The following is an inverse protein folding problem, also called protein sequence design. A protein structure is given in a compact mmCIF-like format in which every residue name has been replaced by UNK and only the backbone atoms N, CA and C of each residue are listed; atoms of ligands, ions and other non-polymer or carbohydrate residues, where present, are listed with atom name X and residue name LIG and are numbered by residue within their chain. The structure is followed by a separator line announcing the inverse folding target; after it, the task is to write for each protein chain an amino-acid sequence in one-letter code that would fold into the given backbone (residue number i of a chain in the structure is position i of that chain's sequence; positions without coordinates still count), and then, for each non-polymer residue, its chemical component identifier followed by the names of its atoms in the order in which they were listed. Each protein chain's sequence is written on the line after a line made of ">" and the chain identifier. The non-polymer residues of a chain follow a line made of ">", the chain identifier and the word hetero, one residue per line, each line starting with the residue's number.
data_IF_455097076657
#
_entry.id   IF_455097076657
#
_cell.length_a   1.000
_cell.length_b   1.000
_cell.length_c   1.000
_cell.angle_alpha   90.00
_cell.angle_beta   90.00
_cell.angle_gamma   90.00
#
_symmetry.space_group_name_H-M   'P 1'
#
loop_
_entity.id
_entity.type
_entity.pdbx_description
1 polymer ?
#
# COMPACT_ATOMS: atom_id res chain seq x y z
N UNK A 1 3.09 -5.48 15.94
CA UNK A 1 3.89 -5.24 14.39
C UNK A 1 2.89 -6.04 13.34
N UNK A 2 2.33 -5.96 12.96
CA UNK A 2 1.57 -6.25 11.45
C UNK A 2 2.25 -6.53 10.07
N UNK A 3 2.28 -8.19 9.64
CA UNK A 3 3.43 -8.36 8.61
C UNK A 3 2.35 -8.04 7.55
N UNK A 4 2.95 -7.26 6.40
CA UNK A 4 1.88 -7.26 4.91
C UNK A 4 2.34 -8.10 4.19
N UNK A 5 1.78 -9.31 3.71
CA UNK A 5 2.10 -10.25 2.64
C UNK A 5 2.34 -9.02 1.20
N UNK A 6 2.82 -8.49 0.67
CA UNK A 6 2.96 -8.61 -0.96
C UNK A 6 2.29 -9.72 -2.02
N UNK A 7 1.61 -9.91 -2.43
CA UNK A 7 1.34 -11.02 -3.45
C UNK A 7 1.07 -10.90 -4.29
N UNK A 8 1.84 -11.26 -5.68
CA UNK A 8 1.56 -11.45 -6.85
C UNK A 8 0.74 -12.67 -7.14
N UNK A 9 -0.44 -12.04 -7.61
CA UNK A 9 -1.87 -13.25 -8.11
C UNK A 9 -1.76 -14.14 -6.37
N UNK A 10 -2.91 -15.05 -6.65
CA UNK A 10 -3.52 -15.83 -5.47
C UNK A 10 -2.03 -17.01 -5.14
N UNK A 11 -1.48 -17.10 -5.67
CA UNK A 11 -0.28 -18.74 -5.44
C UNK A 11 0.68 -18.37 -4.68
N UNK A 12 0.97 -17.77 -3.85
CA UNK A 12 1.79 -17.94 -2.67
C UNK A 12 0.84 -17.76 -1.38
N UNK A 13 -0.63 -16.94 -1.60
CA UNK A 13 -1.45 -16.30 -0.46
C UNK A 13 -1.65 -17.71 0.63
N UNK A 14 -2.15 -18.83 0.09
CA UNK A 14 -1.94 -19.66 1.03
C UNK A 14 -0.78 -19.73 2.14
N UNK A 15 0.08 -19.84 1.44
CA UNK A 15 1.41 -20.13 2.21
C UNK A 15 2.03 -19.08 3.40
N UNK A 16 1.75 -17.74 2.53
CA UNK A 16 2.08 -16.68 3.51
C UNK A 16 0.74 -16.61 4.75
N UNK A 17 -0.30 -16.84 4.54
CA UNK A 17 -1.90 -17.06 5.73
C UNK A 17 -0.98 -17.98 6.34
N UNK A 18 -0.54 -19.41 6.25
CA UNK A 18 0.05 -20.70 7.32
C UNK A 18 1.37 -19.81 7.60
N UNK A 19 2.00 -18.76 7.13
CA UNK A 19 3.11 -18.36 7.62
C UNK A 19 2.51 -17.21 8.72
N UNK A 20 1.93 -17.23 9.16
CA UNK A 20 1.23 -15.93 9.84
C UNK A 20 1.28 -14.29 8.95
N UNK A 21 0.98 -14.26 7.84
CA UNK A 21 0.92 -13.02 7.31
C UNK A 21 -0.22 -12.47 7.81
N UNK A 22 -0.40 -11.41 8.75
CA UNK A 22 -1.86 -10.90 9.30
C UNK A 22 -2.55 -9.62 8.22
N UNK A 23 -1.74 -9.47 6.82
CA UNK A 23 -2.71 -8.54 5.75
C UNK A 23 -1.86 -8.85 4.62
N UNK A 24 -2.58 -8.67 3.16
CA UNK A 24 -1.98 -8.90 2.06
C UNK A 24 -2.52 -7.96 1.53
N UNK A 25 -1.60 -7.16 0.86
CA UNK A 25 -1.43 -6.35 -0.54
C UNK A 25 -1.50 -7.31 -1.97
N UNK A 26 -2.66 -7.34 -2.59
CA UNK A 26 -2.92 -8.39 -3.41
C UNK A 26 -2.34 -7.13 -4.77
N UNK A 27 -1.91 -7.94 -5.75
CA UNK A 27 -1.39 -7.04 -6.60
C UNK A 27 -1.48 -8.23 -8.15
N UNK A 28 -1.26 -7.60 -9.05
CA UNK A 28 -0.61 -8.33 -10.41
C UNK A 28 0.37 -7.46 -10.83
N UNK A 29 1.67 -8.19 -11.71
CA UNK A 29 2.94 -7.77 -12.36
C UNK A 29 3.81 -6.64 -11.32
N UNK A 30 4.31 -7.10 -10.24
CA UNK A 30 5.33 -7.17 -9.34
C UNK A 30 6.38 -6.66 -10.21
N UNK A 31 6.88 -7.57 -11.78
CA UNK A 31 8.07 -6.52 -12.28
C UNK A 31 8.48 -5.04 -12.66
N UNK A 32 6.75 -4.56 -12.55
CA UNK A 32 6.81 -3.03 -12.91
C UNK A 32 6.31 -2.24 -11.28
N UNK A 33 6.17 -2.90 -10.08
CA UNK A 33 6.14 -2.54 -8.88
C UNK A 33 4.41 -2.68 -8.30
N UNK A 34 3.73 -3.66 -9.25
CA UNK A 34 2.51 -3.68 -8.97
C UNK A 34 1.32 -3.27 -9.62
N UNK A 35 0.38 -4.14 -10.19
CA UNK A 35 -0.57 -3.20 -10.46
C UNK A 35 -2.20 -4.53 -9.79
N UNK A 36 -3.32 -3.34 -10.36
CA UNK A 36 -4.11 -3.56 -10.11
C UNK A 36 -4.18 -5.35 -10.77
N UNK A 37 -5.04 -6.21 -9.96
CA UNK A 37 -5.07 -7.45 -10.24
C UNK A 37 -6.61 -7.88 -11.08
N UNK A 38 -6.62 -8.72 -11.78
CA UNK A 38 -7.79 -8.94 -12.29
C UNK A 38 -9.04 -9.71 -11.25
N UNK A 39 -10.39 -9.08 -11.47
CA UNK A 39 -11.55 -9.26 -10.70
C UNK A 39 -11.92 -10.48 -10.27
N UNK A 40 -11.20 -11.71 -11.00
CA UNK A 40 -11.59 -13.20 -10.57
C UNK A 40 -10.44 -13.11 -9.66
N UNK A 41 -9.24 -12.82 -9.48
CA UNK A 41 -7.76 -12.93 -8.71
C UNK A 41 -8.50 -12.17 -7.26
N UNK A 42 -9.21 -11.09 -7.13
CA UNK A 42 -9.67 -10.08 -6.12
C UNK A 42 -10.82 -11.21 -5.16
N UNK A 43 -11.25 -11.72 -6.53
CA UNK A 43 -12.87 -12.65 -5.51
C UNK A 43 -12.59 -13.94 -5.29
N UNK A 44 -11.27 -14.77 -5.60
CA UNK A 44 -11.40 -15.95 -5.04
C UNK A 44 -10.32 -15.83 -3.94
N UNK A 45 -9.66 -14.68 -3.81
CA UNK A 45 -8.40 -14.28 -2.70
C UNK A 45 -9.27 -13.87 -1.48
N UNK A 46 -10.75 -12.86 -2.01
CA UNK A 46 -11.19 -12.64 -0.82
C UNK A 46 -12.12 -14.11 -0.06
N UNK A 47 -12.68 -14.61 -1.22
CA UNK A 47 -13.58 -15.52 -0.39
C UNK A 47 -12.81 -16.99 0.34
N UNK A 48 -11.11 -17.27 -0.20
CA UNK A 48 -10.21 -17.64 0.45
C UNK A 48 -9.81 -17.09 2.21
N UNK A 49 -9.81 -15.65 2.28
CA UNK A 49 -8.98 -14.99 3.45
C UNK A 49 -10.42 -14.79 4.10
N UNK A 50 -11.97 -15.10 4.06
CA UNK A 50 -12.90 -14.89 4.81
C UNK A 50 -13.16 -15.42 5.75
N UNK A 51 -12.39 -16.76 6.10
CA UNK A 51 -12.47 -17.23 7.95
C UNK A 51 -11.34 -16.97 8.36
N UNK A 52 -10.19 -16.54 7.74
CA UNK A 52 -9.20 -16.19 8.40
C UNK A 52 -9.23 -14.73 9.13
N UNK A 53 -7.94 -14.38 9.74
CA UNK A 53 -7.99 -13.43 10.54
C UNK A 53 -7.17 -12.25 9.58
N UNK A 54 -6.40 -12.50 8.62
CA UNK A 54 -5.73 -11.96 7.38
C UNK A 54 -6.71 -11.10 6.92
N UNK A 55 -6.34 -9.77 6.76
CA UNK A 55 -7.45 -8.60 6.06
C UNK A 55 -6.66 -8.43 4.05
N UNK A 56 -7.23 -8.51 3.46
CA UNK A 56 -6.76 -8.09 2.33
C UNK A 56 -7.07 -6.66 1.59
N UNK A 57 -6.14 -6.08 1.13
CA UNK A 57 -5.87 -5.03 0.73
C UNK A 57 -5.17 -4.71 -1.02
N UNK A 58 -6.55 -4.11 -1.73
CA UNK A 58 -5.96 -4.47 -2.83
C UNK A 58 -5.57 -3.20 -3.79
N UNK A 59 -4.55 -3.48 -4.61
CA UNK A 59 -3.63 -2.55 -5.77
C UNK A 59 -4.60 -2.01 -6.11
N UNK A 60 -4.76 -0.35 -6.38
CA UNK A 60 -5.37 0.10 -7.76
C UNK A 60 -4.78 0.81 -7.94
N UNK A 61 -4.00 0.53 -9.12
CA UNK A 61 -3.18 0.78 -9.92
C UNK A 61 -3.09 0.55 -11.45
N UNK A 62 -3.25 1.32 -12.66
CA UNK A 62 -3.63 0.90 -13.78
C UNK A 62 -2.33 0.52 -14.68
N UNK A 63 -1.48 0.80 -14.39
CA UNK A 63 -0.14 0.87 -14.74
C UNK A 63 0.78 0.57 -14.57
N UNK A 64 2.31 0.17 -14.63
CA UNK A 64 3.35 0.67 -14.26
C UNK A 64 3.59 1.95 -14.29
N UNK A 65 5.09 2.67 -13.89
CA UNK A 65 5.55 3.56 -14.96
C UNK A 65 5.37 4.90 -13.74
N UNK A 66 5.16 5.90 -13.45
CA UNK A 66 4.81 7.06 -12.91
C UNK A 66 3.41 6.57 -12.02
N UNK A 67 3.01 8.29 -11.38
CA UNK A 67 1.98 8.35 -10.91
C UNK A 67 0.76 9.38 -10.94
N UNK A 68 1.07 10.00 -12.55
CA UNK A 68 0.38 11.02 -12.98
C UNK A 68 -0.57 10.53 -14.29
N UNK A 69 -1.54 10.25 -13.79
CA UNK A 69 -2.56 9.67 -14.29
C UNK A 69 -3.59 10.76 -15.66
N UNK A 70 -3.91 10.38 -16.13
CA UNK A 70 -4.66 10.98 -17.59
C UNK A 70 -6.00 10.55 -17.38
N UNK A 71 -7.69 11.29 -17.70
CA UNK A 71 -8.84 11.18 -17.29
C UNK A 71 -9.41 10.34 -17.52
N UNK A 72 -8.90 9.10 -18.72
CA UNK A 72 -9.03 7.69 -18.58
C UNK A 72 -8.83 6.82 -18.27
N UNK A 73 -7.12 7.13 -17.73
CA UNK A 73 -6.83 6.09 -16.61
C UNK A 73 -7.69 6.35 -15.00
N UNK A 74 -7.85 7.71 -14.69
CA UNK A 74 -8.79 7.84 -13.37
C UNK A 74 -10.01 6.98 -13.27
N UNK A 75 -10.74 6.98 -14.70
CA UNK A 75 -11.92 5.97 -14.91
C UNK A 75 -11.82 4.68 -14.57
N UNK A 76 -10.52 4.22 -15.35
CA UNK A 76 -10.19 2.88 -15.05
C UNK A 76 -9.95 2.72 -13.17
N UNK A 77 -9.13 2.67 -12.47
CA UNK A 77 -8.99 3.42 -11.38
C UNK A 77 -10.82 3.52 -10.46
N UNK A 78 -11.27 4.18 -10.99
CA UNK A 78 -12.47 4.34 -10.44
C UNK A 78 -13.51 3.42 -10.35
N UNK A 79 -13.84 2.44 -11.75
CA UNK A 79 -14.06 1.23 -11.99
C UNK A 79 -13.87 0.42 -11.43
N UNK A 80 -12.10 0.16 -11.28
CA UNK A 80 -11.55 -0.92 -10.28
C UNK A 80 -11.65 -0.76 -8.83
N UNK A 81 -11.51 -0.01 -8.39
CA UNK A 81 -11.65 0.30 -6.64
C UNK A 81 -13.36 0.07 -6.88
N UNK A 82 -14.58 0.22 -7.64
CA UNK A 82 -15.89 -0.13 -7.47
C UNK A 82 -15.80 -2.05 -7.11
N UNK A 83 -15.02 -2.39 -8.67
CA UNK A 83 -15.01 -3.86 -8.88
C UNK A 83 -14.26 -4.85 -7.38
N UNK A 84 -13.19 -4.24 -6.87
CA UNK A 84 -12.63 -4.46 -6.03
C UNK A 84 -13.52 -4.87 -4.36
N UNK A 85 -14.05 -3.49 -4.45
CA UNK A 85 -15.38 -3.27 -3.42
C UNK A 85 -16.27 -4.55 -3.26
N UNK A 86 -16.76 -4.79 -4.69
CA UNK A 86 -17.70 -6.14 -5.08
C UNK A 86 -17.38 -6.81 -4.91
N UNK A 87 -16.02 -7.28 -5.16
CA UNK A 87 -15.15 -8.63 -5.16
C UNK A 87 -14.92 -9.22 -3.48
N UNK A 88 -15.25 -7.92 -2.74
CA UNK A 88 -14.75 -8.47 -0.92
C UNK A 88 -13.53 -7.86 -0.85
N UNK A 89 -12.82 -6.85 -1.12
CA UNK A 89 -11.70 -6.55 -0.47
C UNK A 89 -12.25 -5.71 0.66
N UNK A 90 -11.58 -5.54 1.50
CA UNK A 90 -11.37 -5.28 2.46
C UNK A 90 -10.67 -3.75 3.37
N UNK A 91 -9.59 -3.86 2.10
CA UNK A 91 -8.70 -2.09 2.05
C UNK A 91 -8.31 -2.33 0.85
N UNK A 92 -7.85 -0.35 0.92
CA UNK A 92 -7.50 -0.49 -0.53
C UNK A 92 -5.89 0.45 -0.87
N UNK A 93 -5.16 0.18 -2.32
CA UNK A 93 -4.09 0.90 -1.99
C UNK A 93 -4.41 1.56 -3.48
N UNK A 94 -3.60 2.80 -3.59
CA UNK A 94 -3.55 3.77 -4.18
C UNK A 94 -2.86 4.84 -4.36
N UNK A 95 -2.41 5.61 -5.08
CA UNK A 95 -1.78 7.02 -4.65
C UNK A 95 -1.49 7.61 -6.49
N UNK A 96 -1.65 8.98 -6.05
CA UNK A 96 -1.85 10.19 -7.70
C UNK A 96 -1.19 10.90 -7.29
N UNK A 97 -0.20 11.62 -8.17
CA UNK A 97 0.50 12.84 -8.19
C UNK A 97 0.85 13.67 -9.13
N UNK A 98 0.44 14.97 -9.20
CA UNK A 98 0.79 16.13 -10.47
C UNK A 98 2.42 15.47 -11.25
N UNK A 99 2.43 16.45 -12.18
CA UNK A 99 4.01 16.06 -12.78
C UNK A 99 5.07 16.82 -12.20
N UNK A 100 4.48 17.77 -10.96
CA UNK A 100 5.45 18.20 -10.07
C UNK A 100 5.80 17.33 -8.52
N UNK A 101 5.41 15.87 -8.84
CA UNK A 101 5.29 15.11 -7.95
C UNK A 101 4.66 15.57 -6.28
N UNK A 102 4.05 16.41 -6.57
CA UNK A 102 2.91 16.69 -5.30
C UNK A 102 1.77 15.64 -5.38
N UNK A 103 0.92 16.02 -4.75
CA UNK A 103 -0.54 15.08 -4.09
C UNK A 103 -1.63 15.66 -5.19
N UNK A 104 -1.97 14.99 -6.11
CA UNK A 104 -3.04 15.26 -6.93
C UNK A 104 -4.33 15.05 -5.76
N UNK A 105 -4.78 16.22 -5.31
CA UNK A 105 -5.83 16.21 -4.61
C UNK A 105 -6.68 15.47 -4.96
N UNK A 106 -7.37 16.30 -5.84
CA UNK A 106 -8.82 16.10 -7.10
C UNK A 106 -8.87 14.55 -7.64
N UNK A 107 -7.89 13.73 -7.43
CA UNK A 107 -8.06 12.37 -8.26
C UNK A 107 -7.97 11.76 -7.29
N UNK A 108 -7.54 12.21 -6.09
CA UNK A 108 -7.18 11.29 -4.52
C UNK A 108 -8.66 11.92 -3.88
N UNK A 109 -9.20 12.71 -4.18
CA UNK A 109 -10.72 12.87 -3.40
C UNK A 109 -11.92 12.04 -4.24
N UNK A 110 -11.53 11.94 -5.22
CA UNK A 110 -12.55 11.12 -6.30
C UNK A 110 -12.16 9.54 -5.90
N UNK A 111 -11.23 9.24 -5.63
CA UNK A 111 -10.69 7.53 -5.18
C UNK A 111 -11.05 7.52 -3.69
N UNK A 112 -11.24 8.53 -3.06
CA UNK A 112 -11.71 8.10 -1.89
C UNK A 112 -13.25 8.41 -1.44
N UNK A 113 -13.66 9.15 -2.58
CA UNK A 113 -15.15 8.55 -2.66
C UNK A 113 -16.03 7.21 -3.20
N UNK A 114 -14.78 6.99 -4.37
CA UNK A 114 -14.98 5.62 -4.94
C UNK A 114 -15.18 4.41 -3.95
N UNK A 115 -14.17 4.38 -2.89
CA UNK A 115 -13.42 3.77 -1.67
C UNK A 115 -14.79 3.28 -0.74
N UNK A 116 -15.74 3.93 -0.85
CA UNK A 116 -17.30 3.98 0.11
C UNK A 116 -16.07 3.47 1.65
N UNK A 117 -15.97 4.43 2.09
CA UNK A 117 -15.35 4.37 3.36
C UNK A 117 -14.48 2.79 3.93
N UNK A 118 -13.99 2.01 2.78
CA UNK A 118 -12.78 1.47 3.40
C UNK A 118 -11.90 1.67 3.29
N UNK A 119 -10.61 1.03 4.44
CA UNK A 119 -9.58 1.82 4.85
C UNK A 119 -8.70 1.70 3.36
N UNK A 120 -8.07 2.73 3.42
CA UNK A 120 -6.80 2.73 2.64
C UNK A 120 -5.57 3.39 2.71
N UNK A 121 -4.62 2.70 1.90
CA UNK A 121 -3.36 2.91 2.06
C UNK A 121 -2.58 4.03 0.76
N UNK A 122 -1.97 4.62 0.79
CA UNK A 122 -1.34 5.96 0.08
C UNK A 122 0.07 4.53 -0.31
N UNK A 123 0.06 4.27 -1.36
CA UNK A 123 1.60 3.55 -1.70
C UNK A 123 2.93 4.35 -1.78
N UNK A 124 3.64 3.78 -2.40
CA UNK A 124 5.25 3.88 -2.75
C UNK A 124 5.15 5.39 -3.59
N UNK A 125 4.14 5.71 -4.42
CA UNK A 125 3.90 6.98 -4.58
C UNK A 125 4.59 8.31 -4.01
N UNK A 126 4.87 7.98 -2.79
CA UNK A 126 4.86 8.68 -1.19
C UNK A 126 6.69 9.20 -1.26
N UNK A 127 7.30 8.40 -1.85
CA UNK A 127 8.44 8.15 -1.96
C UNK A 127 8.88 8.70 -3.09
N UNK A 128 8.25 9.70 -4.14
CA UNK A 128 8.42 10.00 -5.17
C UNK A 128 8.35 11.90 -5.24
N UNK A 129 7.60 12.13 -3.92
CA UNK A 129 7.75 13.48 -3.26
C UNK A 129 8.52 14.06 -2.73
N UNK A 130 8.96 15.09 -3.17
CA UNK A 130 10.41 15.44 -2.78
C UNK A 130 10.36 15.60 -0.82
N UNK A 131 11.78 15.19 -0.16
CA UNK A 131 11.65 15.03 1.18
C UNK A 131 11.31 16.26 1.91
N UNK A 132 12.00 17.53 1.50
CA UNK A 132 10.93 18.66 2.32
C UNK A 132 9.78 19.14 2.38
N UNK A 133 8.77 18.25 1.01
CA UNK A 133 7.53 18.47 1.01
C UNK A 133 6.68 17.34 1.74
N UNK A 134 7.24 15.96 1.84
CA UNK A 134 6.74 15.03 2.42
C UNK A 134 5.98 15.27 4.11
N UNK A 135 6.56 16.03 4.80
CA UNK A 135 5.59 16.38 5.99
C UNK A 135 4.40 16.87 6.16
N UNK A 136 4.63 18.02 4.62
CA UNK A 136 2.94 18.52 4.21
C UNK A 136 2.19 17.39 3.82
N UNK A 137 2.52 16.47 2.82
CA UNK A 137 1.92 15.74 2.02
C UNK A 137 1.14 14.69 3.06
N UNK A 138 2.10 14.28 4.44
CA UNK A 138 1.42 13.22 5.65
C UNK A 138 0.24 13.85 6.19
N UNK A 139 -0.11 15.30 6.49
CA UNK A 139 -1.05 16.44 6.96
C UNK A 139 -2.05 15.69 5.60
N UNK A 140 -1.85 16.02 4.31
CA UNK A 140 -2.80 16.67 3.81
C UNK A 140 -3.32 15.25 3.16
N UNK A 141 -2.87 14.03 3.52
CA UNK A 141 -3.39 12.78 3.60
C UNK A 141 -4.53 11.86 4.76
N UNK A 142 -3.39 12.74 5.49
CA UNK A 142 -4.39 12.59 7.23
C UNK A 142 -5.94 13.61 6.58
N UNK A 143 -5.92 14.40 6.35
CA UNK A 143 -7.18 15.36 6.19
C UNK A 143 -8.24 14.86 5.22
N UNK A 144 -7.53 13.89 3.90
CA UNK A 144 -8.08 13.43 3.25
C UNK A 144 -8.66 12.17 3.58
N UNK A 145 -8.56 11.43 4.54
CA UNK A 145 -8.62 10.11 5.32
C UNK A 145 -8.24 9.15 4.86
N UNK A 146 -6.72 9.20 4.45
CA UNK A 146 -5.94 8.12 4.27
C UNK A 146 -5.59 7.55 5.81
N UNK A 147 -5.61 6.12 5.73
CA UNK A 147 -5.59 4.95 6.70
C UNK A 147 -3.93 5.02 7.22
N UNK A 148 -3.13 4.79 6.14
CA UNK A 148 -2.03 4.37 5.89
C UNK A 148 -0.94 4.85 4.55
N UNK A 149 0.22 4.90 4.84
CA UNK A 149 1.03 5.26 3.73
C UNK A 149 2.15 4.23 3.73
N UNK A 150 2.79 3.93 2.78
CA UNK A 150 3.74 2.59 2.24
C UNK A 150 5.14 3.56 2.03
N UNK A 151 5.57 3.53 2.60
CA UNK A 151 7.36 3.95 2.37
C UNK A 151 8.29 3.66 2.17
N UNK A 152 9.42 3.31 1.64
CA UNK A 152 10.66 3.20 1.65
C UNK A 152 11.75 4.54 2.49
N UNK A 153 11.41 5.60 2.36
CA UNK A 153 12.37 6.62 3.03
C UNK A 153 13.02 7.29 2.14
N UNK A 154 13.61 6.47 0.84
CA UNK A 154 14.89 7.00 0.22
C UNK A 154 14.18 6.59 -1.47
N UNK A 155 15.44 5.97 -2.48
CA UNK A 155 15.16 5.31 -3.46
C UNK A 155 15.47 4.06 -3.15
N UNK A 156 14.38 3.16 -4.01
CA UNK A 156 14.35 1.29 -3.55
C UNK A 156 15.72 0.89 -3.78
N UNK A 157 16.57 1.72 -4.95
CA UNK A 157 18.28 1.10 -4.89
C UNK A 157 19.09 1.32 -4.01
N UNK A 158 18.78 1.50 -2.52
CA UNK A 158 19.07 2.30 -1.59
C UNK A 158 18.53 1.39 -0.43
N UNK A 159 19.59 0.96 0.55
CA UNK A 159 18.77 0.82 1.73
C UNK A 159 17.21 1.13 2.53
N UNK A 160 16.88 0.85 3.33
CA UNK A 160 15.72 1.70 3.40
C UNK A 160 15.71 2.58 4.86
N UNK A 161 15.47 3.82 4.93
CA UNK A 161 15.57 5.39 5.63
C UNK A 161 14.90 5.29 6.67
N UNK A 162 15.59 4.58 8.11
CA UNK A 162 14.55 3.81 8.99
C UNK A 162 14.34 5.28 9.63
N UNK A 163 15.22 6.33 9.92
CA UNK A 163 15.50 7.35 10.37
C UNK A 163 14.44 8.74 9.55
N UNK A 164 14.57 8.44 8.58
CA UNK A 164 13.14 9.26 7.81
C UNK A 164 12.01 8.59 8.27
N UNK A 165 11.49 7.33 8.16
CA UNK A 165 10.48 6.88 8.71
C UNK A 165 10.05 7.08 10.17
N UNK A 166 10.79 6.64 11.18
CA UNK A 166 10.95 7.43 12.21
C UNK A 166 10.08 9.01 12.61
N UNK A 167 10.83 9.65 12.11
CA UNK A 167 10.50 11.04 12.04
C UNK A 167 8.85 11.46 11.97
N UNK A 168 8.01 11.11 10.53
CA UNK A 168 7.24 10.46 9.99
C UNK A 168 6.00 10.05 10.88
N UNK A 169 6.56 8.85 11.38
CA UNK A 169 5.63 8.36 12.37
C UNK A 169 5.72 8.98 13.37
N UNK A 170 6.29 9.49 14.09
CA UNK A 170 5.98 10.47 15.09
C UNK A 170 5.76 11.98 15.01
N UNK A 171 5.40 12.42 13.72
CA UNK A 171 4.83 13.33 13.11
C UNK A 171 3.69 12.94 13.34
N UNK A 172 3.03 11.23 12.79
CA UNK A 172 1.62 11.00 12.11
C UNK A 172 0.83 11.03 13.57
N UNK A 173 1.03 10.67 15.07
CA UNK A 173 0.87 10.97 16.14
C UNK A 173 -0.51 9.83 16.28
N UNK A 174 -0.61 8.64 15.44
CA UNK A 174 -1.45 7.42 15.27
C UNK A 174 -2.64 8.11 14.54
N UNK A 175 -2.42 9.31 13.98
CA UNK A 175 -3.22 9.53 13.16
C UNK A 175 -3.45 9.58 12.01
N UNK A 176 -2.35 8.55 11.39
CA UNK A 176 -2.65 7.42 10.45
C UNK A 176 -1.00 7.09 10.58
N UNK A 177 -1.39 5.25 9.92
CA UNK A 177 -0.20 4.56 9.87
C UNK A 177 1.08 4.79 9.04
N UNK A 178 2.12 4.46 9.22
CA UNK A 178 3.14 4.51 8.49
C UNK A 178 3.61 3.06 8.22
N UNK A 179 3.81 2.72 6.68
CA UNK A 179 3.99 1.05 6.82
C UNK A 179 5.35 1.42 6.20
N UNK A 180 6.60 0.45 6.84
CA UNK A 180 7.90 0.48 6.40
C UNK A 180 7.70 -0.82 5.07
N UNK A 181 8.27 -0.32 3.92
CA UNK A 181 8.30 -1.26 2.80
C UNK A 181 9.95 -1.12 1.73
N UNK A 182 9.41 -1.80 0.86
CA UNK A 182 11.07 -1.74 0.31
C UNK A 182 12.55 -2.83 0.64
N UNK A 183 12.53 -3.83 0.24
CA UNK A 183 13.52 -4.78 1.03
C UNK A 183 13.48 -5.01 2.57
N UNK A 184 12.17 -5.27 2.64
CA UNK A 184 11.95 -5.72 4.30
C UNK A 184 11.57 -7.58 4.40
N UNK A 185 12.03 -7.99 5.08
CA UNK A 185 11.85 -9.53 5.02
C UNK A 185 11.67 -10.29 6.60
N UNK A 186 11.51 -11.51 6.49
CA UNK A 186 11.30 -11.96 7.83
C UNK A 186 12.57 -11.88 9.25
N UNK A 187 13.72 -11.48 8.24
CA UNK A 187 14.65 -11.15 9.50
C UNK A 187 15.39 -10.10 9.83
N UNK A 188 15.11 -9.25 9.11
CA UNK A 188 15.35 -7.88 9.58
C UNK A 188 13.96 -6.92 9.92
N UNK A 189 12.85 -7.33 9.44
CA UNK A 189 11.04 -6.56 9.87
C UNK A 189 11.12 -6.23 11.11
N UNK A 190 11.37 -7.32 12.36
CA UNK A 190 11.92 -6.52 13.53
C UNK A 190 12.43 -5.71 14.51
N UNK A 191 13.84 -5.46 13.35
CA UNK A 191 14.64 -4.31 13.57
C UNK A 191 13.77 -2.91 12.90
N UNK A 192 13.88 -3.44 11.54
CA UNK A 192 13.20 -2.09 11.20
C UNK A 192 11.74 -1.31 11.67
N UNK A 193 10.92 -2.21 12.46
CA UNK A 193 9.97 -1.63 13.21
C UNK A 193 10.27 -1.67 14.37
N UNK A 194 11.39 -1.81 14.85
CA UNK A 194 12.23 -1.31 16.46
C UNK A 194 12.30 0.18 15.97
N UNK A 195 13.22 0.59 14.84
CA UNK A 195 13.93 1.52 14.67
C UNK A 195 13.34 2.58 14.12
N UNK A 196 12.30 2.16 13.28
CA UNK A 196 10.75 3.06 12.88
C UNK A 196 10.18 3.63 13.84
N UNK A 197 9.70 2.52 14.54
CA UNK A 197 8.19 3.15 15.42
C UNK A 197 7.09 2.18 14.81
N UNK A 198 7.17 2.04 13.36
CA UNK A 198 5.97 1.40 12.55
C UNK A 198 5.40 0.27 13.37
N UNK A 199 4.34 -0.16 13.67
CA UNK A 199 3.85 -1.41 13.72
C UNK A 199 2.91 -1.95 12.45
N UNK A 200 3.19 -1.37 11.28
CA UNK A 200 3.57 -2.39 9.87
C UNK A 200 4.87 -2.01 8.79
N UNK A 201 4.95 -3.33 8.64
CA UNK A 201 6.37 -3.35 7.94
C UNK A 201 5.58 -4.51 6.83
N UNK A 202 6.01 -4.11 5.43
CA UNK A 202 5.38 -4.38 4.25
C UNK A 202 6.50 -5.16 3.19
N UNK A 203 6.48 -6.66 2.73
CA UNK A 203 7.45 -6.99 1.64
C UNK A 203 7.22 -8.28 1.15
N UNK A 204 7.75 -8.44 0.21
CA UNK A 204 7.28 -10.03 -0.66
C UNK A 204 8.33 -11.77 -0.16
N UNK A 205 8.92 -10.98 0.94
CA UNK A 205 9.46 -11.91 1.96
C UNK A 205 9.31 -11.96 3.12
N UNK A 206 8.20 -11.31 3.50
CA UNK A 206 8.07 -10.09 5.09
C UNK A 206 8.02 -11.86 6.39
N UNK A 207 7.02 -12.97 5.47
CA UNK A 207 6.86 -14.34 6.19
C UNK A 207 7.70 -15.20 5.60
N UNK A 208 7.93 -15.79 6.44
CA UNK A 208 9.42 -17.13 5.44
C UNK A 208 8.11 -18.62 5.43
N UNK A 209 8.32 -18.82 4.65
CA UNK A 209 7.57 -20.54 4.16
C UNK A 209 8.26 -21.08 3.17
N UNK A 210 8.72 -22.48 3.49
CA UNK A 210 9.31 -23.32 2.87
C UNK A 210 9.51 -23.34 0.99
#
# INVERSE_FOLDING_TARGET
>A
MIREFCAENFTDIPRAVAAGAERIELCDNLAVGGTTPSFGTIKETADYLKDTKTTLATMIRPRGGDFVYNSVELRIMESDVLKAVEAGTSELVFGALTPENTLDTEVLETLMIASQGLPVTFHMAFDEIADADQPEALETLIELGFDKILMHGNFLDKPINTDKIATLVSQAKNRIQIIAGGGVTAENASNIAAATGSDYVHGTKIVAFD
#
